data_IF_064888691338
#
_entry.id   IF_064888691338
#
_cell.length_a   1.000
_cell.length_b   1.000
_cell.length_c   1.000
_cell.angle_alpha   90.00
_cell.angle_beta   90.00
_cell.angle_gamma   90.00
#
_symmetry.space_group_name_H-M   'P 1'
#
loop_
_entity.id
_entity.type
_entity.pdbx_description
1 polymer ?
#
# COMPACT_ATOMS: atom_id res chain seq x y z
N UNK A 1 11.46 38.33 -20.74
CA UNK A 1 11.80 36.63 -20.74
C UNK A 1 11.91 36.10 -19.03
N UNK A 2 11.86 36.87 -18.66
CA UNK A 2 12.77 36.33 -17.26
C UNK A 2 10.98 36.54 -16.48
N UNK A 3 10.00 37.58 -16.20
CA UNK A 3 9.38 37.66 -15.88
C UNK A 3 7.83 36.45 -16.20
N UNK A 4 7.93 36.02 -17.27
CA UNK A 4 7.13 35.15 -17.68
C UNK A 4 7.43 33.49 -16.70
N UNK A 5 8.98 33.54 -16.49
CA UNK A 5 9.31 32.39 -16.38
C UNK A 5 9.31 31.96 -14.84
N UNK A 6 9.31 33.46 -14.28
CA UNK A 6 8.67 33.38 -12.58
C UNK A 6 7.29 33.08 -12.17
N UNK A 7 6.67 33.89 -13.31
CA UNK A 7 5.32 33.55 -12.55
C UNK A 7 5.16 32.44 -12.71
N UNK A 8 5.49 31.36 -14.07
CA UNK A 8 5.39 30.17 -14.25
C UNK A 8 6.08 29.42 -13.29
N UNK A 9 6.87 29.54 -12.92
CA UNK A 9 7.65 28.98 -11.68
C UNK A 9 6.56 29.11 -10.05
N UNK A 10 6.45 30.07 -10.42
CA UNK A 10 5.24 30.62 -8.98
C UNK A 10 4.09 29.89 -9.30
N UNK A 11 3.32 30.04 -10.00
CA UNK A 11 2.27 29.22 -10.55
C UNK A 11 2.40 27.51 -10.58
N UNK A 12 3.62 26.60 -10.64
CA UNK A 12 3.78 25.64 -10.47
C UNK A 12 4.21 25.30 -8.96
N UNK A 13 4.60 26.04 -8.30
CA UNK A 13 4.75 25.84 -6.86
C UNK A 13 3.42 26.05 -6.19
N UNK A 14 2.69 26.78 -6.32
CA UNK A 14 1.29 26.88 -5.75
C UNK A 14 0.71 25.80 -6.04
N UNK A 15 0.64 25.12 -7.46
CA UNK A 15 -0.39 24.04 -7.70
C UNK A 15 0.45 22.75 -7.02
N UNK A 16 1.83 22.72 -6.34
CA UNK A 16 2.14 21.51 -6.23
C UNK A 16 1.89 21.95 -4.70
N UNK A 17 2.10 23.05 -3.66
CA UNK A 17 1.87 23.23 -2.49
C UNK A 17 0.26 23.38 -2.41
N UNK A 18 -0.73 23.51 -3.14
CA UNK A 18 -2.12 22.86 -3.01
C UNK A 18 -2.54 21.18 -3.35
N UNK A 19 -2.05 20.87 -4.18
CA UNK A 19 -2.03 19.17 -4.36
C UNK A 19 -1.80 18.44 -2.76
N UNK A 20 -0.23 19.10 -2.46
CA UNK A 20 0.03 18.21 -0.90
C UNK A 20 -0.52 18.56 -0.17
N UNK A 21 -1.34 20.04 0.02
CA UNK A 21 -1.96 20.24 0.98
C UNK A 21 -3.69 19.39 1.26
N UNK A 22 -3.77 18.99 -0.07
CA UNK A 22 -4.92 18.51 -0.35
C UNK A 22 -4.81 16.54 -0.17
N UNK A 23 -3.58 16.65 -0.14
CA UNK A 23 -3.23 14.76 0.09
C UNK A 23 -3.14 14.69 1.72
N UNK A 24 -2.65 15.84 2.44
CA UNK A 24 -2.26 15.73 3.48
C UNK A 24 -3.96 16.18 4.46
N UNK A 25 -4.37 16.66 4.28
CA UNK A 25 -5.67 16.76 4.38
C UNK A 25 -6.95 15.74 4.75
N UNK A 26 -6.78 15.12 3.61
CA UNK A 26 -7.67 13.78 3.46
C UNK A 26 -6.56 12.62 4.16
N UNK A 27 -5.27 12.96 4.29
CA UNK A 27 -4.92 11.44 4.56
C UNK A 27 -4.72 11.58 6.39
N UNK A 28 -5.12 13.16 6.69
CA UNK A 28 -5.29 13.38 8.47
C UNK A 28 -6.52 13.02 8.77
N UNK A 29 -7.76 13.07 7.70
CA UNK A 29 -8.68 12.90 8.00
C UNK A 29 -9.03 10.93 8.01
N UNK A 30 -8.58 10.29 7.29
CA UNK A 30 -8.48 9.02 6.97
C UNK A 30 -8.35 8.54 8.34
N UNK A 31 -9.13 7.14 8.69
CA UNK A 31 -9.24 6.57 10.09
C UNK A 31 -9.73 5.16 9.74
N UNK A 32 -9.20 4.31 8.72
CA UNK A 32 -9.69 2.94 7.98
C UNK A 32 -8.58 1.90 8.70
N UNK A 33 -9.71 0.60 8.73
CA UNK A 33 -8.92 -0.62 8.39
C UNK A 33 -8.97 -1.77 8.35
N UNK A 34 -8.38 -2.37 7.46
CA UNK A 34 -8.89 -3.60 6.20
C UNK A 34 -8.09 -4.32 6.23
N UNK A 35 -8.76 -5.46 5.45
CA UNK A 35 -8.53 -6.88 5.91
C UNK A 35 -8.86 -7.36 4.23
N UNK A 36 -7.76 -8.04 3.60
CA UNK A 36 -7.64 -8.49 2.26
C UNK A 36 -6.87 -9.41 1.85
N UNK A 37 -7.59 -10.58 1.40
CA UNK A 37 -7.27 -11.94 0.97
C UNK A 37 -6.97 -12.03 -0.18
N UNK A 38 -6.40 -13.03 -0.71
CA UNK A 38 -6.20 -13.48 -1.88
C UNK A 38 -5.51 -14.91 -2.15
N UNK A 39 -6.05 -15.44 -3.10
CA UNK A 39 -5.99 -17.55 -3.08
C UNK A 39 -5.05 -17.62 -4.23
N UNK A 40 -3.89 -19.09 -4.13
CA UNK A 40 -3.11 -19.51 -5.06
C UNK A 40 -3.76 -20.85 -5.49
N UNK A 41 -4.33 -21.27 -6.14
CA UNK A 41 -4.82 -22.57 -6.64
C UNK A 41 -3.36 -23.36 -6.31
N UNK A 42 -2.99 -24.09 -5.58
CA UNK A 42 -2.08 -25.24 -5.35
C UNK A 42 -0.85 -24.77 -4.91
N UNK A 43 -1.24 -23.44 -4.09
CA UNK A 43 0.42 -22.78 -3.39
C UNK A 43 0.03 -22.53 -2.57
N UNK A 44 -1.02 -21.61 -2.03
CA UNK A 44 -1.23 -21.66 -0.66
C UNK A 44 -2.31 -20.13 -0.78
N UNK A 45 -2.07 -19.00 0.41
CA UNK A 45 -2.92 -17.87 0.45
C UNK A 45 -1.69 -16.81 0.89
N UNK A 46 -2.58 -15.54 0.86
CA UNK A 46 -1.94 -14.76 1.15
C UNK A 46 -3.11 -13.54 2.23
N UNK A 47 -2.45 -12.86 3.25
CA UNK A 47 -3.52 -11.90 4.35
C UNK A 47 -2.76 -10.91 4.46
N UNK A 48 -3.62 -9.42 4.28
CA UNK A 48 -2.70 -8.40 4.16
C UNK A 48 -3.97 -7.42 4.58
N UNK A 49 -3.44 -6.76 5.79
CA UNK A 49 -4.22 -5.87 6.95
C UNK A 49 -3.15 -4.84 6.56
N UNK A 50 -4.40 -3.98 6.54
CA UNK A 50 -4.03 -2.51 7.03
C UNK A 50 -4.86 -1.84 7.53
N UNK A 51 -4.23 -0.75 8.15
CA UNK A 51 -4.33 0.06 9.37
C UNK A 51 -3.81 1.66 8.99
N UNK A 52 -5.47 2.76 8.68
CA UNK A 52 -4.52 3.80 8.25
C UNK A 52 -5.34 4.87 9.87
N UNK A 53 -4.66 5.56 9.49
CA UNK A 53 -4.99 6.14 11.25
C UNK A 53 -3.99 7.90 11.11
N UNK A 54 -4.78 8.68 10.85
CA UNK A 54 -4.12 10.07 10.51
C UNK A 54 -3.31 10.50 9.75
N UNK A 55 -2.72 9.87 9.18
CA UNK A 55 -1.37 10.25 8.10
C UNK A 55 -0.85 9.35 8.03
N UNK A 56 -0.41 8.12 9.06
CA UNK A 56 0.34 7.34 9.56
C UNK A 56 -0.49 5.60 9.20
N UNK A 57 0.17 4.82 8.40
CA UNK A 57 -0.16 3.73 7.82
C UNK A 57 0.78 2.56 8.39
N UNK A 58 -0.09 1.69 9.01
CA UNK A 58 0.41 -0.05 9.10
C UNK A 58 -0.59 -0.73 8.36
N UNK A 59 0.95 -1.87 8.02
CA UNK A 59 0.74 -2.95 7.02
C UNK A 59 1.15 -4.14 7.81
N UNK A 60 0.62 -5.38 7.52
CA UNK A 60 0.57 -6.83 7.67
C UNK A 60 0.18 -7.55 6.61
N UNK A 61 1.45 -8.58 6.51
CA UNK A 61 1.60 -9.23 4.74
C UNK A 61 2.09 -10.59 5.51
N UNK A 62 1.15 -11.80 5.47
CA UNK A 62 1.44 -12.64 5.51
C UNK A 62 0.94 -13.76 3.83
N UNK A 63 1.85 -14.55 3.69
CA UNK A 63 2.28 -15.92 2.88
C UNK A 63 2.40 -16.67 3.07
N UNK A 64 1.02 -17.24 3.31
CA UNK A 64 1.08 -18.88 3.68
C UNK A 64 0.99 -20.14 2.59
N UNK A 65 1.68 -20.84 3.23
CA UNK A 65 1.59 -22.52 1.74
C UNK A 65 0.35 -23.26 2.20
N UNK A 66 0.56 -24.06 0.93
CA UNK A 66 -0.87 -25.23 0.91
C UNK A 66 -1.39 -25.72 2.55
N UNK A 67 -0.37 -25.52 3.86
CA UNK A 67 -0.34 -26.25 4.84
C UNK A 67 -0.67 -25.68 6.15
N UNK A 68 -1.11 -24.08 5.67
CA UNK A 68 -1.39 -22.95 6.09
C UNK A 68 -0.28 -22.79 7.29
N UNK A 69 1.15 -23.10 7.08
CA UNK A 69 2.43 -22.28 7.44
C UNK A 69 2.31 -20.86 6.62
N UNK A 70 3.16 -20.02 8.13
CA UNK A 70 3.49 -18.95 7.16
C UNK A 70 4.63 -19.03 6.52
N UNK A 71 4.74 -18.53 5.10
CA UNK A 71 6.08 -18.25 4.30
C UNK A 71 6.92 -17.86 4.53
N UNK A 72 6.10 -16.59 4.56
CA UNK A 72 6.46 -15.05 4.36
C UNK A 72 5.97 -13.86 5.51
N UNK A 73 6.38 -13.22 6.17
CA UNK A 73 5.60 -12.11 6.75
C UNK A 73 6.57 -10.92 6.85
N UNK A 74 5.54 -9.93 6.62
CA UNK A 74 6.62 -8.54 6.38
C UNK A 74 5.67 -7.39 7.16
N UNK A 75 6.00 -6.56 7.80
CA UNK A 75 5.15 -5.57 8.20
C UNK A 75 5.99 -4.36 7.90
N UNK A 76 4.74 -2.87 7.63
CA UNK A 76 5.44 -2.04 6.96
C UNK A 76 4.47 -0.48 8.15
N UNK A 77 5.71 0.27 8.32
CA UNK A 77 4.68 1.29 9.11
C UNK A 77 5.81 2.83 8.58
N UNK A 78 4.53 3.69 8.19
CA UNK A 78 4.56 4.65 7.61
C UNK A 78 3.77 5.77 7.76
N UNK A 79 3.94 7.02 7.10
CA UNK A 79 3.29 8.21 6.43
C UNK A 79 2.74 7.54 5.19
N UNK A 80 1.30 7.84 4.80
CA UNK A 80 0.73 7.66 3.71
C UNK A 80 0.01 9.50 3.21
N UNK A 81 -0.36 10.05 2.44
CA UNK A 81 -0.83 10.50 1.64
C UNK A 81 -2.24 10.29 0.53
N UNK A 82 -3.56 10.73 0.55
CA UNK A 82 -4.43 10.08 -0.01
C UNK A 82 -5.31 11.30 -1.16
N UNK A 83 -5.77 10.89 -2.05
CA UNK A 83 -6.09 11.19 -2.79
C UNK A 83 -7.62 10.54 -3.61
N UNK A 84 -8.87 10.76 -3.32
CA UNK A 84 -9.91 10.07 -3.68
C UNK A 84 -9.51 8.45 -2.84
N UNK A 85 -9.11 7.71 -3.59
CA UNK A 85 -9.38 6.23 -3.73
C UNK A 85 -7.63 5.92 -3.92
N UNK A 86 -6.82 6.61 -4.48
CA UNK A 86 -5.29 6.74 -3.97
C UNK A 86 -4.65 7.01 -3.18
N UNK A 87 -3.74 5.92 -3.00
CA UNK A 87 -2.86 5.79 -1.82
C UNK A 87 -1.29 6.39 -2.23
N UNK A 88 -0.48 7.19 -1.59
CA UNK A 88 0.51 7.26 -1.84
C UNK A 88 1.10 6.68 -0.31
N UNK A 89 2.29 5.99 -0.01
CA UNK A 89 2.95 5.43 1.31
C UNK A 89 4.83 5.75 0.54
N UNK A 90 4.64 6.49 2.16
CA UNK A 90 6.21 5.69 2.23
C UNK A 90 6.49 5.33 3.85
N UNK A 91 6.49 4.05 3.80
CA UNK A 91 6.98 3.31 4.52
C UNK A 91 8.19 2.78 5.03
N UNK A 92 8.74 2.18 6.42
CA UNK A 92 9.69 1.64 6.85
C UNK A 92 9.14 -0.10 6.08
N UNK A 93 9.57 -0.77 5.38
CA UNK A 93 9.15 -2.22 5.11
C UNK A 93 10.30 -3.21 6.04
N UNK A 94 9.77 -3.77 7.45
CA UNK A 94 10.52 -4.83 7.77
C UNK A 94 9.85 -6.15 7.29
N UNK A 95 11.24 -7.13 6.86
CA UNK A 95 10.77 -8.65 7.15
C UNK A 95 11.30 -9.14 8.34
N UNK A 96 10.21 -9.57 8.80
CA UNK A 96 9.84 -10.46 10.63
C UNK A 96 10.89 -11.32 10.67
N UNK A 97 11.06 -12.76 9.75
CA UNK A 97 12.16 -13.11 10.17
C UNK A 97 13.69 -13.06 10.17
N UNK A 98 14.26 -12.27 9.13
CA UNK A 98 15.48 -11.65 9.78
C UNK A 98 15.69 -10.30 9.75
N UNK A 99 14.93 -9.59 10.47
CA UNK A 99 14.29 -7.95 10.57
C UNK A 99 15.52 -7.49 10.26
N UNK A 100 15.77 -7.78 8.72
CA UNK A 100 16.27 -6.63 7.68
C UNK A 100 15.10 -5.38 7.45
N UNK A 101 15.52 -4.21 7.34
CA UNK A 101 14.70 -2.61 7.21
C UNK A 101 15.46 -2.42 6.42
N UNK A 102 14.23 -2.25 5.83
CA UNK A 102 14.37 -1.10 3.91
C UNK A 102 13.40 0.11 4.01
N UNK A 103 13.72 1.77 3.68
CA UNK A 103 12.56 2.38 3.12
C UNK A 103 12.19 2.01 1.88
N UNK A 104 10.68 1.86 1.69
CA UNK A 104 10.23 1.78 0.68
C UNK A 104 9.26 2.81 -0.17
N UNK A 105 8.64 3.12 -1.39
CA UNK A 105 8.02 4.03 -1.61
C UNK A 105 6.41 3.14 -2.29
N UNK A 106 5.67 3.34 -1.81
CA UNK A 106 4.35 2.17 -2.45
C UNK A 106 3.09 3.08 -3.01
N UNK A 107 2.50 2.53 -4.16
CA UNK A 107 1.15 3.53 -4.33
C UNK A 107 0.25 2.09 -4.47
N UNK A 108 -1.41 2.19 -3.82
CA UNK A 108 -2.08 1.39 -3.99
C UNK A 108 -3.34 2.60 -4.58
N UNK A 109 -4.25 1.78 -5.21
CA UNK A 109 -6.01 1.85 -5.37
C UNK A 109 -6.80 1.34 -3.67
N UNK A 110 -7.65 2.03 -3.82
CA UNK A 110 -8.64 0.83 -2.30
C UNK A 110 -9.91 1.74 -2.29
N UNK A 111 -11.30 1.24 -3.16
CA UNK A 111 -12.12 1.08 -3.05
C UNK A 111 -12.85 0.27 -2.14
N UNK A 112 -13.81 0.90 -1.39
CA UNK A 112 -14.52 0.17 0.00
C UNK A 112 -16.73 0.67 -0.70
N UNK A 113 -17.04 -0.27 -0.60
CA UNK A 113 -18.56 -0.08 -0.54
C UNK A 113 -19.32 -1.01 0.34
N UNK A 114 -19.87 -0.19 1.64
CA UNK A 114 -20.27 -0.50 2.74
C UNK A 114 -19.05 -1.45 3.55
N UNK A 115 -19.01 -2.67 3.77
CA UNK A 115 -18.18 -3.41 4.44
C UNK A 115 -17.40 -4.33 3.43
N UNK A 116 -17.39 -3.99 2.26
CA UNK A 116 -16.21 -4.91 0.84
C UNK A 116 -15.68 -3.48 0.75
N UNK A 117 -13.77 -4.36 0.31
CA UNK A 117 -13.19 -3.44 -0.32
C UNK A 117 -12.49 -4.53 -1.17
N UNK A 118 -11.87 -3.30 -2.37
CA UNK A 118 -10.83 -4.16 -2.87
C UNK A 118 -9.98 -2.83 -2.95
N UNK A 119 -8.81 -3.70 -3.14
CA UNK A 119 -6.88 -3.18 -3.30
C UNK A 119 -6.66 -3.68 -4.44
N UNK A 120 -5.82 -2.41 -5.23
CA UNK A 120 -4.92 -3.26 -6.44
C UNK A 120 -4.22 -2.20 -6.24
N UNK A 121 -2.78 -2.92 -6.82
CA UNK A 121 -1.73 -2.93 -6.51
C UNK A 121 -0.48 -3.12 -7.92
N UNK A 122 -0.36 -2.21 -8.16
CA UNK A 122 0.77 -2.89 -9.50
C UNK A 122 2.34 -3.10 -8.97
N UNK A 123 2.63 -3.18 -8.26
CA UNK A 123 4.00 -3.29 -7.38
C UNK A 123 3.91 -4.44 -6.51
N UNK A 124 3.52 -5.45 -7.12
CA UNK A 124 3.26 -6.90 -5.95
C UNK A 124 4.43 -8.10 -6.65
N UNK A 125 4.76 -8.07 -7.65
CA UNK A 125 6.02 -8.88 -8.13
C UNK A 125 5.75 -10.45 -8.18
N UNK A 126 7.19 -10.63 -8.33
CA UNK A 126 6.70 -12.49 -8.41
C UNK A 126 7.68 -12.55 -6.89
N UNK A 127 7.05 -14.15 -6.61
CA UNK A 127 7.56 -14.47 -5.15
C UNK A 127 8.06 -15.98 -5.83
N UNK A 128 9.29 -16.44 -5.36
CA UNK A 128 9.97 -17.86 -5.84
C UNK A 128 9.38 -18.75 -4.33
N UNK A 129 8.52 -19.87 -4.83
CA UNK A 129 8.26 -20.87 -3.70
C UNK A 129 9.78 -21.53 -3.47
N UNK A 130 9.71 -22.33 -2.54
CA UNK A 130 10.47 -23.09 -2.02
C UNK A 130 10.72 -23.89 -3.03
N UNK A 131 9.50 -24.63 -4.34
CA UNK A 131 10.17 -25.32 -5.07
C UNK A 131 10.78 -24.28 -6.50
N UNK A 132 10.88 -23.39 -6.43
CA UNK A 132 11.85 -22.26 -7.01
C UNK A 132 10.99 -22.05 -8.34
N UNK A 133 9.69 -22.29 -8.21
CA UNK A 133 8.56 -21.90 -9.00
C UNK A 133 8.64 -20.27 -8.57
N UNK A 134 8.43 -19.62 -10.28
CA UNK A 134 7.92 -18.04 -10.15
C UNK A 134 6.32 -18.45 -9.98
N UNK A 135 5.82 -17.39 -9.01
CA UNK A 135 4.59 -16.77 -8.26
C UNK A 135 4.48 -15.57 -8.69
N UNK A 136 2.99 -15.51 -9.73
CA UNK A 136 2.92 -13.89 -10.08
C UNK A 136 1.68 -13.81 -9.17
N UNK A 137 1.74 -12.12 -8.25
CA UNK A 137 1.45 -12.25 -6.99
C UNK A 137 0.33 -11.07 -7.72
N UNK A 138 -1.10 -11.48 -6.94
CA UNK A 138 -2.38 -10.89 -7.65
C UNK A 138 -1.89 -9.65 -7.25
N UNK A 139 -2.81 -8.31 -8.45
CA UNK A 139 -2.74 -6.95 -8.39
C UNK A 139 -3.88 -6.70 -7.87
N UNK A 140 -4.90 -7.48 -7.75
CA UNK A 140 -6.32 -6.87 -6.76
C UNK A 140 -6.03 -8.33 -5.76
N UNK A 141 -6.74 -7.64 -4.72
CA UNK A 141 -7.03 -8.78 -3.67
C UNK A 141 -8.51 -8.08 -3.19
N UNK A 142 -9.13 -9.16 -2.69
CA UNK A 142 -10.59 -8.38 -2.20
C UNK A 142 -10.74 -8.62 -0.72
N UNK A 143 -11.44 -7.90 -0.39
CA UNK A 143 -10.89 -7.55 1.33
C UNK A 143 -12.52 -7.22 2.18
N UNK A 144 -12.32 -6.67 3.25
CA UNK A 144 -13.40 -5.87 3.93
C UNK A 144 -13.19 -4.67 5.27
N UNK A 145 -13.61 -4.13 5.01
CA UNK A 145 -13.41 -2.54 6.05
C UNK A 145 -13.61 -3.30 7.20
N UNK A 146 -13.12 -3.03 8.26
CA UNK A 146 -13.13 -3.58 9.51
C UNK A 146 -13.06 -2.18 11.15
#
# INVERSE_FOLDING_TARGET
MVKHLQKAILGVTLALVAALSIGFISAFSTINKYQFHSHYAGVGHESFMMTQIRGRIKMQYFGYNIDNDIVVSKQFYGLFLRYGAHYFVLAKEQNTADHNQHLTARSYFIESNGENAILISDQRGVFITKSKTPLHLNSVLTGSVV
#
